data_IF_777978306291
#
_entry.id   IF_777978306291
#
_cell.length_a   1.000
_cell.length_b   1.000
_cell.length_c   1.000
_cell.angle_alpha   90.00
_cell.angle_beta   90.00
_cell.angle_gamma   90.00
#
_symmetry.space_group_name_H-M   'P 1'
#
loop_
_entity.id
_entity.type
_entity.pdbx_description
1 polymer ?
#
# COMPACT_ATOMS: atom_id res chain seq x y z
N UNK A 1 61.76 -18.18 -24.84
CA UNK A 1 60.28 -19.07 -25.24
C UNK A 1 59.44 -18.29 -24.05
N UNK A 2 58.94 -17.27 -23.91
CA UNK A 2 58.14 -15.96 -23.10
C UNK A 2 56.69 -16.20 -23.19
N UNK A 3 55.67 -16.54 -22.22
CA UNK A 3 54.70 -17.28 -22.57
C UNK A 3 53.95 -16.33 -21.46
N UNK A 4 52.97 -15.47 -22.32
CA UNK A 4 51.84 -14.47 -22.08
C UNK A 4 50.95 -14.74 -21.39
N UNK A 5 50.15 -15.16 -20.50
CA UNK A 5 49.12 -15.48 -20.09
C UNK A 5 48.05 -14.55 -19.72
N UNK A 6 47.54 -14.32 -20.56
CA UNK A 6 46.04 -13.61 -20.72
C UNK A 6 45.30 -13.21 -19.91
N UNK A 7 44.81 -12.77 -18.78
CA UNK A 7 43.76 -12.84 -17.66
C UNK A 7 42.54 -12.07 -17.99
N UNK A 8 41.63 -12.87 -19.16
CA UNK A 8 40.62 -12.70 -19.19
C UNK A 8 39.34 -11.99 -17.99
N UNK A 9 39.72 -10.66 -17.70
CA UNK A 9 38.19 -10.32 -16.40
C UNK A 9 37.06 -10.38 -16.83
N UNK A 10 36.33 -11.54 -16.92
CA UNK A 10 34.65 -11.58 -16.89
C UNK A 10 34.60 -10.30 -15.77
N UNK A 11 33.42 -9.58 -16.55
CA UNK A 11 32.58 -8.28 -15.84
C UNK A 11 31.64 -9.13 -15.59
N UNK A 12 31.03 -9.74 -14.40
CA UNK A 12 29.92 -9.78 -13.91
C UNK A 12 28.77 -8.69 -13.41
N UNK A 13 28.64 -8.36 -14.55
CA UNK A 13 27.42 -7.05 -14.55
C UNK A 13 26.80 -7.02 -13.43
N UNK A 14 26.93 -6.54 -12.13
CA UNK A 14 25.79 -6.81 -10.85
C UNK A 14 24.31 -6.49 -11.76
N UNK A 15 23.62 -7.10 -11.72
CA UNK A 15 21.93 -6.95 -12.22
C UNK A 15 21.83 -6.56 -10.73
N UNK A 16 21.45 -4.98 -10.35
CA UNK A 16 20.99 -4.32 -9.35
C UNK A 16 19.63 -5.18 -9.59
N UNK A 17 19.57 -5.68 -8.75
CA UNK A 17 17.95 -6.45 -8.66
C UNK A 17 16.87 -5.41 -7.81
N UNK A 18 16.48 -4.72 -8.84
CA UNK A 18 15.81 -3.69 -8.48
C UNK A 18 14.72 -4.02 -7.43
N UNK A 19 14.56 -3.68 -6.28
CA UNK A 19 13.47 -4.15 -5.31
C UNK A 19 12.32 -4.30 -5.70
N UNK A 20 12.14 -5.44 -5.46
CA UNK A 20 10.72 -5.67 -6.19
C UNK A 20 9.46 -5.10 -5.59
N UNK A 21 9.56 -4.70 -4.27
CA UNK A 21 8.88 -4.37 -3.16
C UNK A 21 8.59 -2.76 -3.56
N UNK A 22 9.57 -2.10 -4.42
CA UNK A 22 9.73 -0.82 -4.43
C UNK A 22 8.52 -0.68 -5.79
N UNK A 23 7.95 0.75 -5.83
CA UNK A 23 7.26 1.50 -7.24
C UNK A 23 7.64 2.87 -7.29
N UNK A 24 7.83 3.73 -8.01
CA UNK A 24 8.25 5.04 -8.34
C UNK A 24 7.26 5.73 -7.83
N UNK A 25 5.69 5.25 -7.39
CA UNK A 25 4.85 6.04 -6.98
C UNK A 25 4.34 5.14 -5.34
N UNK A 26 5.29 4.16 -4.96
CA UNK A 26 4.96 3.68 -3.74
C UNK A 26 7.03 3.09 -2.93
N UNK A 27 7.05 4.21 -2.92
CA UNK A 27 9.02 3.73 -2.50
C UNK A 27 8.74 3.69 -1.45
N UNK A 28 9.41 2.33 -0.86
CA UNK A 28 9.92 1.44 0.38
C UNK A 28 11.22 1.50 0.70
N UNK A 29 11.98 2.60 0.30
CA UNK A 29 12.89 2.45 0.69
C UNK A 29 13.18 2.69 2.40
N UNK A 30 14.11 2.34 3.21
CA UNK A 30 14.20 1.91 4.54
C UNK A 30 14.78 3.12 5.23
N UNK A 31 15.61 4.07 4.38
CA UNK A 31 16.28 5.43 4.62
C UNK A 31 15.01 6.35 5.19
N UNK A 32 14.14 6.18 4.06
CA UNK A 32 13.11 7.56 4.23
C UNK A 32 11.39 6.89 5.52
N UNK A 33 11.30 8.14 5.55
CA UNK A 33 10.04 8.19 7.06
C UNK A 33 9.29 9.33 6.33
N UNK A 34 8.23 8.84 6.13
CA UNK A 34 6.81 10.01 6.34
C UNK A 34 6.52 9.84 7.28
N UNK A 35 5.66 11.40 7.45
CA UNK A 35 4.90 11.93 8.84
C UNK A 35 3.88 12.09 8.15
N UNK A 36 3.02 11.58 8.88
CA UNK A 36 1.24 12.10 8.08
C UNK A 36 0.58 12.85 9.30
N UNK A 37 -0.22 13.32 8.73
CA UNK A 37 -1.77 13.67 9.74
C UNK A 37 -3.03 12.95 9.65
N UNK A 38 -3.53 12.26 10.31
CA UNK A 38 -4.86 11.57 9.98
C UNK A 38 -5.79 13.16 10.21
N UNK A 39 -6.71 13.19 9.57
CA UNK A 39 -7.25 14.41 9.39
C UNK A 39 -8.64 13.99 10.20
N UNK A 40 -9.73 13.05 10.07
CA UNK A 40 -10.65 12.49 11.12
C UNK A 40 -10.41 12.71 12.74
N UNK A 41 -9.13 12.92 13.17
CA UNK A 41 -8.84 12.71 14.82
C UNK A 41 -7.08 13.38 15.21
N UNK A 42 -6.51 14.41 13.82
CA UNK A 42 -5.49 15.22 13.90
C UNK A 42 -4.43 14.46 14.41
N UNK A 43 -3.99 13.24 14.54
CA UNK A 43 -3.41 12.43 15.19
C UNK A 43 -1.96 12.16 14.16
N UNK A 44 -1.35 12.25 14.34
CA UNK A 44 0.14 12.16 13.65
C UNK A 44 1.13 10.69 13.63
N UNK A 45 1.80 10.54 12.48
CA UNK A 45 2.15 9.10 12.85
C UNK A 45 3.36 9.42 11.62
N UNK A 46 4.18 8.55 11.96
CA UNK A 46 5.63 7.99 11.04
C UNK A 46 5.66 6.62 10.73
N UNK A 47 5.00 6.61 9.36
CA UNK A 47 5.76 5.47 8.25
C UNK A 47 7.06 5.29 8.40
N UNK A 48 7.52 3.90 8.29
CA UNK A 48 8.23 3.40 8.02
C UNK A 48 8.41 1.92 7.20
N UNK A 49 9.41 1.91 6.55
CA UNK A 49 9.39 0.09 5.86
C UNK A 49 10.55 -0.64 6.27
N UNK A 50 10.90 -1.46 6.57
CA UNK A 50 11.96 -2.17 6.94
C UNK A 50 12.04 -3.86 6.32
N UNK A 51 12.85 -3.95 5.86
CA UNK A 51 13.18 -5.01 4.87
C UNK A 51 13.37 -6.32 5.90
N UNK A 52 12.14 -7.76 5.48
CA UNK A 52 11.97 -8.81 6.57
C UNK A 52 12.65 -9.81 5.51
N UNK A 53 13.32 -9.62 4.19
CA UNK A 53 13.36 -10.12 3.36
C UNK A 53 13.75 -9.97 1.93
N UNK A 54 14.16 -10.96 0.87
CA UNK A 54 14.35 -10.50 -0.46
C UNK A 54 12.92 -10.31 -1.04
N UNK A 55 11.53 -10.91 -0.79
CA UNK A 55 10.30 -10.18 -1.20
C UNK A 55 9.27 -9.99 -0.04
N UNK A 56 9.88 -9.52 0.79
CA UNK A 56 9.11 -9.40 2.20
C UNK A 56 9.47 -7.82 3.14
N UNK A 57 8.64 -7.03 2.97
CA UNK A 57 9.21 -5.82 4.15
C UNK A 57 7.60 -5.56 5.01
N UNK A 58 8.59 -5.31 5.98
CA UNK A 58 7.09 -4.55 7.54
C UNK A 58 6.87 -3.18 7.19
N UNK A 59 5.84 -2.48 6.96
CA UNK A 59 5.37 -1.19 7.16
C UNK A 59 5.10 -0.98 8.43
N UNK A 60 5.56 -0.42 8.70
CA UNK A 60 5.32 0.10 10.42
C UNK A 60 5.00 1.62 10.68
N UNK A 61 3.58 2.02 11.38
CA UNK A 61 3.11 3.16 11.73
C UNK A 61 3.15 3.14 12.75
N UNK A 62 4.11 4.36 13.61
CA UNK A 62 4.13 4.51 15.42
C UNK A 62 3.34 6.05 15.46
N UNK A 63 2.54 5.74 16.00
CA UNK A 63 1.38 6.62 16.61
C UNK A 63 2.30 7.16 18.07
N UNK A 64 1.54 8.04 18.62
CA UNK A 64 2.36 8.36 19.69
C UNK A 64 1.46 7.29 21.37
N UNK A 65 0.78 6.71 20.71
CA UNK A 65 0.19 5.74 21.70
C UNK A 65 0.20 3.99 21.14
N UNK A 66 0.53 4.23 20.05
CA UNK A 66 0.37 2.67 19.80
C UNK A 66 1.39 2.54 18.42
N UNK A 67 1.77 0.95 17.84
CA UNK A 67 2.21 1.19 16.50
C UNK A 67 1.69 0.27 16.03
N UNK A 68 0.98 0.40 14.63
CA UNK A 68 0.66 -0.31 13.53
C UNK A 68 1.38 -1.24 12.73
N UNK A 69 1.37 -2.41 12.47
CA UNK A 69 1.99 -2.93 11.47
C UNK A 69 1.61 -3.87 10.62
N UNK A 70 2.09 -3.65 9.49
CA UNK A 70 1.36 -4.67 7.70
C UNK A 70 2.63 -5.30 7.62
N UNK A 71 2.80 -6.64 7.65
CA UNK A 71 3.31 -7.60 6.42
C UNK A 71 2.90 -7.66 4.91
N UNK A 72 4.27 -7.51 4.28
CA UNK A 72 3.40 -6.77 2.89
C UNK A 72 4.70 -8.46 2.37
N UNK A 73 4.00 -9.11 1.23
CA UNK A 73 4.45 -9.67 -0.13
C UNK A 73 4.99 -9.22 -1.30
N UNK A 74 5.98 -9.21 -1.76
CA UNK A 74 6.32 -7.98 -2.79
C UNK A 74 6.05 -9.52 -3.74
N UNK A 75 5.96 -9.54 -5.05
CA UNK A 75 5.45 -10.27 -6.21
C UNK A 75 6.04 -9.12 -7.84
N UNK A 76 6.53 -9.31 -8.70
CA UNK A 76 6.71 -9.24 -10.05
C UNK A 76 5.38 -8.36 -10.35
N UNK A 77 4.05 -8.40 -10.07
CA UNK A 77 2.75 -7.96 -9.96
C UNK A 77 2.68 -6.80 -9.47
N UNK A 78 3.48 -6.78 -7.95
CA UNK A 78 2.67 -5.71 -6.70
C UNK A 78 3.31 -5.87 -6.12
N UNK A 79 2.88 -5.24 -4.78
CA UNK A 79 2.51 -5.66 -3.28
C UNK A 79 1.48 -6.59 -2.99
N UNK A 80 1.32 -7.18 -1.85
CA UNK A 80 0.33 -7.99 -1.25
C UNK A 80 0.58 -8.18 -0.04
N UNK A 81 -0.96 -7.59 0.58
CA UNK A 81 -0.75 -8.31 1.69
C UNK A 81 -2.16 -8.76 2.97
N UNK A 82 -2.08 -10.01 3.39
CA UNK A 82 -3.16 -10.97 4.01
C UNK A 82 -3.14 -10.24 5.50
N UNK A 83 -3.63 -9.39 6.07
CA UNK A 83 -3.73 -9.34 7.51
C UNK A 83 -4.03 -10.73 8.31
N UNK A 84 -3.23 -11.37 9.14
CA UNK A 84 -3.13 -12.41 9.92
C UNK A 84 -4.35 -12.13 11.36
N UNK A 85 -5.31 -12.97 12.16
CA UNK A 85 -5.71 -13.19 12.75
C UNK A 85 -7.23 -12.38 12.49
N UNK A 86 -7.68 -12.19 13.21
CA UNK A 86 -9.87 -11.80 13.62
C UNK A 86 -9.17 -10.10 13.60
N UNK A 87 -10.35 -9.53 12.89
CA UNK A 87 -10.70 -8.04 13.48
C UNK A 87 -11.96 -8.32 13.63
N UNK A 88 -11.71 -7.27 14.44
CA UNK A 88 -13.10 -6.71 15.68
C UNK A 88 -14.21 -6.18 14.67
N UNK A 89 -15.23 -6.40 14.84
CA UNK A 89 -16.35 -5.69 14.05
C UNK A 89 -17.51 -5.37 15.02
N UNK A 90 -18.02 -4.51 14.64
CA UNK A 90 -19.75 -4.83 15.62
C UNK A 90 -20.94 -5.61 15.99
N UNK A 91 -20.38 -6.12 16.55
CA UNK A 91 -21.26 -7.43 17.24
C UNK A 91 -20.18 -8.62 16.91
N UNK A 92 -19.21 -8.90 16.25
CA UNK A 92 -18.32 -10.36 16.05
C UNK A 92 -17.01 -9.76 15.53
N UNK A 93 -16.70 -10.61 14.84
CA UNK A 93 -15.15 -10.39 13.81
C UNK A 93 -15.39 -11.09 12.55
N UNK A 94 -14.28 -10.71 11.91
CA UNK A 94 -13.89 -10.92 10.76
C UNK A 94 -12.33 -11.14 10.37
N UNK A 95 -12.10 -12.22 9.55
CA UNK A 95 -11.23 -12.68 9.13
C UNK A 95 -10.85 -12.19 7.74
N UNK A 96 -9.52 -11.78 6.81
CA UNK A 96 -9.35 -12.30 5.65
C UNK A 96 -8.84 -13.57 5.14
N UNK A 97 -9.47 -14.21 4.43
CA UNK A 97 -8.77 -15.66 4.26
C UNK A 97 -8.28 -15.95 2.84
N UNK A 98 -8.12 -15.46 2.41
CA UNK A 98 -7.14 -14.91 0.97
C UNK A 98 -7.25 -13.47 -0.02
N UNK A 99 -6.08 -13.36 -1.00
CA UNK A 99 -6.53 -12.12 -1.29
C UNK A 99 -6.27 -12.50 -2.92
N UNK A 100 -6.95 -12.61 -3.67
CA UNK A 100 -6.47 -12.01 -5.15
C UNK A 100 -5.99 -10.77 -5.46
N UNK A 101 -5.73 -10.74 -6.72
CA UNK A 101 -4.88 -9.24 -6.89
C UNK A 101 -3.31 -8.55 -6.70
N UNK A 102 -3.54 -8.04 -6.50
CA UNK A 102 -2.30 -6.82 -5.59
C UNK A 102 -2.99 -5.54 -5.54
N UNK A 103 -2.39 -4.96 -3.95
CA UNK A 103 -2.84 -3.68 -3.15
C UNK A 103 -2.38 -2.43 -4.48
N UNK A 104 -0.99 -2.46 -4.62
CA UNK A 104 -0.20 -1.89 -4.62
C UNK A 104 0.10 -2.28 -5.91
N UNK A 105 0.06 -1.80 -7.48
CA UNK A 105 0.37 -2.65 -8.63
C UNK A 105 2.04 -2.28 -8.78
N UNK A 106 2.51 -3.01 -9.78
CA UNK A 106 4.08 -2.57 -10.46
C UNK A 106 4.29 -1.03 -11.19
N UNK A 107 5.34 -0.62 -11.51
CA UNK A 107 5.33 0.45 -12.36
C UNK A 107 4.56 0.57 -13.60
N UNK A 108 4.50 -0.75 -14.13
CA UNK A 108 3.81 -0.59 -15.65
C UNK A 108 2.45 0.23 -15.30
N UNK A 109 1.48 0.12 -14.37
CA UNK A 109 0.57 0.48 -14.27
C UNK A 109 0.07 1.84 -14.07
N UNK A 110 1.14 2.82 -13.69
CA UNK A 110 1.37 3.98 -12.86
C UNK A 110 1.29 5.11 -14.04
N UNK A 111 0.19 5.31 -14.85
CA UNK A 111 0.15 6.22 -15.43
C UNK A 111 -1.51 7.01 -15.24
N UNK A 112 -2.08 7.85 -16.32
CA UNK A 112 -3.27 8.19 -16.55
C UNK A 112 -4.11 6.92 -17.47
N UNK A 113 -5.08 6.54 -16.62
CA UNK A 113 -5.77 5.39 -17.42
C UNK A 113 -5.53 3.81 -16.93
N UNK A 114 -4.36 4.07 -15.74
CA UNK A 114 -4.58 2.42 -15.30
C UNK A 114 -5.78 2.16 -14.50
N UNK A 115 -5.36 0.76 -14.27
CA UNK A 115 -6.33 0.20 -13.15
C UNK A 115 -5.74 -1.07 -13.14
N UNK A 116 -6.64 -1.58 -11.52
CA UNK A 116 -6.50 -2.94 -11.15
C UNK A 116 -7.34 -3.05 -10.19
N UNK A 117 -7.58 -4.17 -10.00
CA UNK A 117 -8.61 -4.90 -8.76
C UNK A 117 -8.17 -5.56 -8.06
N UNK A 118 -8.50 -5.89 -6.45
CA UNK A 118 -7.92 -6.93 -5.81
C UNK A 118 -9.29 -7.19 -4.90
N UNK A 119 -9.26 -8.07 -4.48
CA UNK A 119 -10.63 -9.02 -3.48
C UNK A 119 -9.82 -9.69 -2.48
N UNK A 120 -10.60 -9.75 -1.46
CA UNK A 120 -10.22 -10.36 0.09
C UNK A 120 -11.52 -11.53 -0.09
N UNK A 121 -11.79 -12.63 0.18
CA UNK A 121 -12.14 -13.52 0.53
C UNK A 121 -12.50 -13.54 2.28
N UNK A 122 -13.91 -13.02 2.99
CA UNK A 122 -13.55 -12.92 4.32
C UNK A 122 -14.58 -14.29 4.71
N UNK A 123 -14.61 -14.37 6.20
CA UNK A 123 -14.47 -15.64 7.06
C UNK A 123 -14.86 -14.77 8.61
N UNK A 124 -16.00 -15.09 9.17
CA UNK A 124 -16.12 -14.50 10.39
C UNK A 124 -17.40 -14.88 11.22
N UNK A 125 -17.82 -14.33 12.36
CA UNK A 125 -18.97 -14.27 12.90
C UNK A 125 -19.83 -13.58 13.26
N UNK A 126 -20.87 -13.19 13.27
CA UNK A 126 -21.67 -11.64 13.93
C UNK A 126 -22.84 -12.67 14.70
N UNK A 127 -22.82 -12.61 16.21
CA UNK A 127 -23.38 -13.27 16.97
C UNK A 127 -22.99 -14.55 17.48
N UNK A 128 -24.08 -15.49 16.93
CA UNK A 128 -24.17 -16.54 17.08
C UNK A 128 -24.12 -17.30 15.22
N UNK A 129 -24.12 -15.86 14.43
CA UNK A 129 -24.09 -17.03 12.91
C UNK A 129 -22.94 -16.85 12.41
N UNK A 130 -22.01 -17.91 11.76
CA UNK A 130 -20.99 -17.84 10.77
C UNK A 130 -21.47 -17.37 9.52
N UNK A 131 -20.27 -16.40 9.15
CA UNK A 131 -20.74 -15.37 7.53
C UNK A 131 -19.65 -16.17 6.56
N UNK A 132 -19.77 -16.08 5.56
CA UNK A 132 -18.50 -15.69 4.32
C UNK A 132 -19.21 -14.71 3.44
N UNK A 133 -18.16 -13.81 3.08
CA UNK A 133 -18.25 -13.02 1.96
C UNK A 133 -16.98 -12.27 1.52
N UNK A 134 -16.91 -11.26 1.02
CA UNK A 134 -15.74 -10.50 -0.04
C UNK A 134 -15.61 -8.99 0.19
N UNK A 135 -14.57 -8.68 -0.08
CA UNK A 135 -14.42 -6.98 -0.09
C UNK A 135 -13.52 -6.92 -1.34
N UNK A 136 -14.09 -6.18 -2.90
CA UNK A 136 -13.51 -6.14 -3.74
C UNK A 136 -13.40 -4.75 -4.40
N UNK A 137 -12.41 -4.45 -4.46
CA UNK A 137 -11.77 -3.16 -4.65
C UNK A 137 -10.98 -2.53 -5.95
N UNK A 138 -11.47 -1.98 -6.73
CA UNK A 138 -11.27 -1.51 -8.12
C UNK A 138 -11.11 -0.04 -7.90
N UNK A 139 -9.55 0.13 -8.65
CA UNK A 139 -8.81 1.32 -8.66
C UNK A 139 -8.50 1.38 -10.21
N UNK A 140 -8.57 3.17 -10.14
CA UNK A 140 -8.35 4.18 -11.46
C UNK A 140 -7.23 5.06 -11.28
N UNK A 141 -6.41 5.17 -11.98
CA UNK A 141 -5.94 6.56 -11.99
C UNK A 141 -6.61 7.03 -12.97
N UNK A 142 -7.17 8.52 -12.58
CA UNK A 142 -7.76 9.51 -13.25
C UNK A 142 -7.76 10.59 -13.97
N UNK A 143 -6.63 11.27 -13.03
CA UNK A 143 -5.60 12.43 -13.60
C UNK A 143 -4.37 12.41 -13.24
N UNK A 144 -3.62 13.49 -13.50
CA UNK A 144 -2.52 13.78 -12.70
C UNK A 144 -2.63 15.37 -13.05
N UNK A 145 -2.33 15.90 -11.46
CA UNK A 145 -2.53 17.10 -11.01
C UNK A 145 -1.68 17.40 -10.27
N UNK A 146 -1.42 18.70 -9.94
CA UNK A 146 -0.76 19.33 -8.42
C UNK A 146 -1.55 19.68 -7.71
N UNK A 147 -1.28 19.12 -6.55
CA UNK A 147 -2.02 18.94 -4.94
C UNK A 147 -1.10 19.49 -3.87
N UNK A 148 -1.59 20.61 -3.03
CA UNK A 148 -0.90 21.11 -2.05
C UNK A 148 -1.33 20.30 -0.61
N UNK A 149 -0.29 19.70 0.21
CA UNK A 149 -0.38 19.48 1.49
C UNK A 149 0.72 19.88 2.12
N UNK A 150 0.74 20.12 3.84
CA UNK A 150 1.35 20.40 4.71
C UNK A 150 3.54 20.60 4.47
N UNK A 151 3.46 19.09 3.68
CA UNK A 151 4.90 18.63 3.14
C UNK A 151 5.29 19.99 2.23
N UNK A 152 4.52 20.43 1.12
CA UNK A 152 4.63 20.85 0.01
C UNK A 152 3.68 21.02 -0.94
N UNK A 153 3.78 21.27 -2.16
CA UNK A 153 3.51 21.17 -3.81
C UNK A 153 4.13 20.09 -4.49
N UNK A 154 3.13 18.56 -4.61
CA UNK A 154 3.56 17.88 -5.34
C UNK A 154 2.42 17.79 -7.19
N UNK A 155 3.17 17.58 -8.40
CA UNK A 155 2.63 16.60 -8.94
C UNK A 155 2.15 15.01 -8.39
N UNK A 156 1.08 14.63 -8.46
CA UNK A 156 0.54 13.57 -8.53
C UNK A 156 -0.58 12.81 -9.37
N UNK A 157 -0.67 11.73 -9.22
CA UNK A 157 -1.37 10.39 -10.04
C UNK A 157 -2.90 10.77 -9.17
N UNK A 158 -4.15 11.02 -9.63
CA UNK A 158 -5.11 11.01 -8.61
C UNK A 158 -5.69 9.83 -8.90
N UNK A 159 -5.61 8.70 -8.00
CA UNK A 159 -6.49 7.43 -7.90
C UNK A 159 -6.98 7.43 -7.52
N UNK A 160 -8.64 6.92 -7.91
CA UNK A 160 -10.14 7.02 -7.25
C UNK A 160 -10.20 5.30 -7.12
N UNK A 161 -10.71 4.84 -5.99
CA UNK A 161 -10.70 3.62 -5.32
C UNK A 161 -12.32 3.63 -5.28
N UNK A 162 -13.17 2.43 -5.45
CA UNK A 162 -14.68 1.79 -5.16
C UNK A 162 -14.41 1.01 -4.44
N UNK A 163 -14.96 0.80 -2.95
CA UNK A 163 -15.34 -0.36 -2.35
C UNK A 163 -16.61 -1.46 -2.37
N UNK A 164 -17.00 -2.48 -2.74
CA UNK A 164 -18.02 -3.14 -2.62
C UNK A 164 -17.39 -4.15 -1.93
N UNK A 165 -19.06 -5.00 -0.55
CA UNK A 165 -18.40 -5.92 -0.45
C UNK A 165 -19.76 -6.58 0.07
N UNK A 166 -19.66 -7.43 0.52
CA UNK A 166 -20.94 -7.95 1.17
C UNK A 166 -20.58 -9.32 2.74
N UNK A 167 -20.99 -9.17 3.77
CA UNK A 167 -20.79 -10.24 4.56
C UNK A 167 -22.21 -9.94 5.88
N UNK A 168 -22.86 -10.66 4.89
CA UNK A 168 -24.37 -11.00 5.43
C UNK A 168 -25.22 -9.62 5.70
N UNK A 169 -24.74 -8.42 5.31
CA UNK A 169 -25.19 -7.40 4.15
C UNK A 169 -24.66 -7.09 3.19
N UNK A 170 -24.70 -5.42 2.47
CA UNK A 170 -23.88 -5.28 1.54
C UNK A 170 -23.19 -4.20 2.25
N UNK A 171 -21.96 -3.63 1.75
CA UNK A 171 -21.32 -2.85 1.68
C UNK A 171 -20.41 -2.02 1.31
N UNK A 172 -20.21 -0.61 1.25
CA UNK A 172 -19.63 -0.29 0.13
C UNK A 172 -19.15 1.21 0.83
N UNK A 173 -17.60 1.73 -0.50
CA UNK A 173 -17.48 3.12 -0.17
C UNK A 173 -16.74 3.55 -1.69
N UNK A 174 -15.82 5.00 -0.95
CA UNK A 174 -15.28 5.60 -2.36
C UNK A 174 -14.22 5.80 -1.40
N UNK A 175 -12.90 6.25 -2.56
CA UNK A 175 -11.09 6.42 -1.71
C UNK A 175 -10.79 7.28 -2.76
N UNK A 176 -10.15 8.69 -2.73
CA UNK A 176 -9.47 8.94 -3.00
C UNK A 176 -8.22 9.25 -2.57
N UNK A 177 -7.00 8.57 -3.64
CA UNK A 177 -5.48 8.94 -3.41
C UNK A 177 -5.13 9.77 -4.54
N UNK A 178 -3.92 10.51 -3.61
CA UNK A 178 -2.75 11.30 -4.53
C UNK A 178 -1.59 10.57 -3.94
N UNK A 179 -1.12 9.88 -5.30
CA UNK A 179 0.63 9.20 -5.64
C UNK A 179 1.48 10.58 -6.21
N UNK A 180 2.07 10.95 -5.56
CA UNK A 180 3.68 11.53 -6.09
C UNK A 180 5.10 10.88 -6.58
N UNK A 181 5.29 10.74 -7.41
CA UNK A 181 6.28 9.68 -7.69
C UNK A 181 7.60 10.53 -6.71
N UNK A 182 8.37 9.47 -6.39
CA UNK A 182 9.47 9.12 -5.35
C UNK A 182 9.14 9.38 -4.04
N UNK A 183 7.97 9.65 -4.07
CA UNK A 183 7.47 10.21 -2.24
C UNK A 183 6.16 9.01 -1.69
N UNK A 184 5.51 8.44 -2.62
CA UNK A 184 4.66 7.79 -2.90
C UNK A 184 2.57 8.53 -2.10
N UNK A 185 2.22 7.87 -1.41
CA UNK A 185 0.62 8.80 -0.65
C UNK A 185 0.89 10.04 -0.57
N UNK A 186 0.75 10.95 -0.79
CA UNK A 186 1.03 12.59 -0.69
C UNK A 186 -0.33 13.04 0.35
N UNK A 187 -1.58 12.52 -0.28
CA UNK A 187 -3.12 12.49 0.65
C UNK A 187 -3.70 11.57 0.00
N UNK A 188 -4.47 11.07 1.12
CA UNK A 188 -5.43 10.20 0.89
C UNK A 188 -7.17 10.76 1.78
N UNK A 189 -8.06 10.59 1.26
CA UNK A 189 -9.38 10.73 1.73
C UNK A 189 -10.71 9.44 1.46
N UNK A 190 -11.19 9.06 2.18
CA UNK A 190 -12.24 7.76 1.97
C UNK A 190 -13.10 8.31 2.77
N UNK A 191 -14.47 7.51 2.51
CA UNK A 191 -15.40 7.43 3.13
C UNK A 191 -16.35 6.05 2.23
N UNK A 192 -16.94 5.33 3.95
CA UNK A 192 -17.91 5.01 3.23
C UNK A 192 -18.60 3.80 4.67
N UNK A 193 -19.79 3.08 4.41
CA UNK A 193 -20.18 2.36 5.52
C UNK A 193 -20.13 2.47 6.59
N UNK A 194 -18.54 1.69 6.93
CA UNK A 194 -18.07 2.09 7.88
C UNK A 194 -17.14 3.03 8.19
N UNK A 195 -17.34 4.46 7.72
CA UNK A 195 -16.67 5.63 8.11
C UNK A 195 -16.10 5.52 6.54
N UNK A 196 -14.77 6.97 7.27
CA UNK A 196 -13.62 7.06 6.11
C UNK A 196 -12.59 7.79 6.87
N UNK A 197 -11.61 7.26 6.38
CA UNK A 197 -10.16 7.07 6.92
C UNK A 197 -9.58 8.88 5.91
N UNK A 198 -8.82 9.81 6.60
CA UNK A 198 -8.42 10.63 5.67
C UNK A 198 -7.39 11.09 5.90
N UNK A 199 -6.05 11.32 5.28
CA UNK A 199 -4.29 11.09 5.90
C UNK A 199 -3.94 12.55 4.99
N UNK A 200 -2.83 12.92 5.37
CA UNK A 200 -2.13 14.16 4.37
C UNK A 200 -0.45 13.61 4.89
N UNK A 201 0.55 14.15 4.05
CA UNK A 201 2.15 14.10 4.19
C UNK A 201 2.08 15.49 4.94
N UNK A 202 2.45 15.71 6.24
CA UNK A 202 3.61 16.93 6.60
C UNK A 202 4.83 16.99 6.59
N UNK A 203 5.92 15.92 6.26
CA UNK A 203 6.87 15.62 6.16
C UNK A 203 7.64 14.25 5.96
N UNK A 204 8.83 14.61 4.55
CA UNK A 204 9.19 13.69 4.34
C UNK A 204 10.04 13.55 4.89
N UNK A 205 10.83 12.65 5.94
CA UNK A 205 12.49 13.02 6.25
C UNK A 205 13.28 11.32 5.77
N UNK A 206 14.36 12.17 4.96
CA UNK A 206 15.72 11.50 4.07
C UNK A 206 17.05 11.74 5.40
#
# INVERSE_FOLDING_TARGET
>A
MKAWSIWLVMWLGSLALGNVCSSAFYPTDPDLRWRYRNLNDNQVYIQTFIPTGPGALLEQRRFASRTETTQWTCTPQGLRTLPEGDLPIPGGSVRMTKLIGVIIPSNETWRVGGRWIYRYELKGRIAVFDLAGFLEVENRIVAKETISVPAGRFEALRVEASFRGEFGIGFGGKATYWFAEGVGVVKQVSEGTFGGQSSELIELIR
#
